data_IF_086710475713
#
_entry.id   IF_086710475713
#
_cell.length_a   1.000
_cell.length_b   1.000
_cell.length_c   1.000
_cell.angle_alpha   90.00
_cell.angle_beta   90.00
_cell.angle_gamma   90.00
#
_symmetry.space_group_name_H-M   'P 1'
#
loop_
_entity.id
_entity.type
_entity.pdbx_description
1 polymer ?
#
# COMPACT_ATOMS: atom_id res chain seq x y z
N UNK A 1 -14.13 2.81 47.11
CA UNK A 1 -14.10 4.27 46.82
C UNK A 1 -15.97 4.70 46.72
N UNK A 2 -16.60 5.26 47.86
CA UNK A 2 -17.48 5.86 47.61
C UNK A 2 -17.61 7.29 46.89
N UNK A 3 -18.06 6.73 45.70
CA UNK A 3 -18.48 8.68 45.09
C UNK A 3 -19.76 9.03 45.81
N UNK A 4 -19.81 10.41 45.60
CA UNK A 4 -20.53 10.81 46.34
C UNK A 4 -21.59 10.85 45.15
N UNK A 5 -22.88 10.92 45.33
CA UNK A 5 -23.90 11.21 44.71
C UNK A 5 -24.09 12.30 43.73
N UNK A 6 -24.01 12.49 42.34
CA UNK A 6 -24.38 13.37 41.52
C UNK A 6 -25.47 13.66 40.91
N UNK A 7 -26.19 15.20 41.60
CA UNK A 7 -26.98 15.54 41.65
C UNK A 7 -27.20 16.04 40.47
N UNK A 8 -28.23 16.38 39.33
CA UNK A 8 -28.27 16.81 38.15
C UNK A 8 -29.72 17.93 38.40
N UNK A 9 -29.19 19.14 38.82
CA UNK A 9 -29.87 20.37 39.00
C UNK A 9 -30.97 21.11 38.02
N UNK A 10 -30.87 20.30 36.72
CA UNK A 10 -31.45 21.12 35.45
C UNK A 10 -30.90 21.95 35.00
N UNK A 11 -29.28 22.62 34.82
CA UNK A 11 -28.73 23.06 33.82
C UNK A 11 -27.49 22.70 33.53
N UNK A 12 -27.43 21.42 33.41
CA UNK A 12 -26.22 20.67 33.19
C UNK A 12 -26.57 19.91 31.77
N UNK A 13 -27.93 19.98 31.15
CA UNK A 13 -28.13 19.44 29.98
C UNK A 13 -27.72 17.87 29.85
N UNK A 14 -27.94 17.64 30.81
CA UNK A 14 -27.97 16.16 30.77
C UNK A 14 -26.43 15.68 31.02
N UNK A 15 -25.31 16.20 31.31
CA UNK A 15 -23.99 15.79 31.46
C UNK A 15 -24.01 16.69 32.49
N UNK A 16 -22.86 15.84 33.19
CA UNK A 16 -21.97 16.54 34.10
C UNK A 16 -20.93 15.88 34.57
N UNK A 17 -19.88 16.75 34.88
CA UNK A 17 -18.93 16.20 34.96
C UNK A 17 -18.18 15.85 36.93
N UNK A 18 -17.65 14.32 37.27
CA UNK A 18 -17.08 14.23 37.96
C UNK A 18 -15.68 13.67 38.28
N UNK A 19 -15.07 14.05 39.71
CA UNK A 19 -13.65 13.56 39.94
C UNK A 19 -13.84 12.64 40.54
N UNK A 20 -12.78 11.54 40.34
CA UNK A 20 -12.42 10.29 41.14
C UNK A 20 -11.12 10.42 41.41
N UNK A 21 -11.15 9.94 43.28
CA UNK A 21 -9.97 10.20 43.60
C UNK A 21 -10.00 8.70 44.70
N UNK A 22 -8.58 7.87 44.65
CA UNK A 22 -8.44 6.64 44.63
C UNK A 22 -7.24 6.88 45.80
N UNK A 23 -7.23 6.38 47.06
CA UNK A 23 -5.72 6.22 47.81
C UNK A 23 -4.99 5.23 47.75
N UNK A 24 -5.89 4.06 47.26
CA UNK A 24 -4.95 2.63 46.94
C UNK A 24 -3.99 3.14 45.68
N UNK A 25 -2.56 2.38 45.89
CA UNK A 25 -1.57 2.50 44.69
C UNK A 25 -2.63 0.81 43.94
N UNK A 26 -1.93 1.05 42.82
CA UNK A 26 -1.82 -0.13 42.17
C UNK A 26 -3.14 -1.21 41.92
N UNK A 27 -4.15 0.30 41.94
CA UNK A 27 -5.87 -0.23 41.75
C UNK A 27 -6.07 0.09 40.22
N UNK A 28 -6.74 -1.13 39.74
CA UNK A 28 -7.51 -0.54 38.60
C UNK A 28 -8.69 -0.95 38.60
N UNK A 29 -9.53 0.13 37.79
CA UNK A 29 -11.02 -0.18 38.42
C UNK A 29 -11.61 0.47 37.02
N UNK A 30 -12.90 -0.12 37.20
CA UNK A 30 -14.15 0.53 36.22
C UNK A 30 -14.74 1.46 37.16
N UNK A 31 -15.23 2.66 35.94
CA UNK A 31 -16.35 4.06 36.93
C UNK A 31 -17.47 3.12 36.57
N UNK A 32 -18.26 2.84 37.36
CA UNK A 32 -19.89 2.70 37.18
C UNK A 32 -20.78 3.86 37.64
N UNK A 33 -21.93 4.28 37.22
CA UNK A 33 -22.67 4.59 37.35
C UNK A 33 -24.11 4.43 37.76
N UNK A 34 -25.10 4.50 38.28
CA UNK A 34 -25.92 3.64 38.76
C UNK A 34 -27.27 5.41 39.72
N UNK A 35 -27.96 4.80 38.35
CA UNK A 35 -29.46 5.47 39.02
C UNK A 35 -30.33 4.98 40.04
N UNK A 36 -30.06 4.71 41.29
CA UNK A 36 -31.07 4.03 42.11
C UNK A 36 -32.25 4.08 42.54
N UNK A 37 -32.73 4.91 41.26
CA UNK A 37 -34.53 5.12 41.83
C UNK A 37 -34.72 4.13 40.41
N UNK A 38 -34.07 4.70 39.52
CA UNK A 38 -34.18 3.79 37.75
C UNK A 38 -34.23 2.87 37.50
N UNK A 39 -33.32 2.79 38.17
CA UNK A 39 -32.41 0.85 37.81
C UNK A 39 -31.73 1.15 36.94
N UNK A 40 -31.22 2.29 36.28
CA UNK A 40 -30.54 2.23 35.22
C UNK A 40 -28.72 2.68 35.64
N UNK A 41 -27.93 1.65 35.09
CA UNK A 41 -26.15 1.60 35.37
C UNK A 41 -26.19 1.65 33.97
N UNK A 42 -24.76 2.41 34.28
CA UNK A 42 -23.62 2.18 33.09
C UNK A 42 -21.98 2.41 33.88
N UNK A 43 -21.26 1.33 33.05
CA UNK A 43 -19.97 1.24 33.76
C UNK A 43 -18.58 1.75 32.39
N UNK A 44 -17.68 1.95 32.60
CA UNK A 44 -16.52 2.64 31.80
C UNK A 44 -16.19 1.34 31.02
N UNK A 45 -16.45 1.56 29.63
CA UNK A 45 -15.77 0.79 28.92
C UNK A 45 -13.92 0.03 28.86
N UNK A 46 -13.41 1.15 29.47
CA UNK A 46 -12.13 0.94 30.15
C UNK A 46 -12.02 1.37 31.53
N UNK A 47 -10.49 0.33 32.09
CA UNK A 47 -10.19 0.76 33.34
C UNK A 47 -9.49 1.95 33.51
N UNK A 48 -9.82 2.25 34.98
CA UNK A 48 -8.62 3.31 35.21
C UNK A 48 -7.66 2.72 36.02
N UNK A 49 -6.07 3.21 35.79
CA UNK A 49 -5.12 2.49 36.87
C UNK A 49 -4.61 3.82 37.64
N UNK A 50 -5.08 3.39 38.82
CA UNK A 50 -4.40 4.29 40.07
C UNK A 50 -2.96 4.06 39.89
N UNK A 51 -2.22 4.75 39.96
CA UNK A 51 -0.51 4.50 40.01
C UNK A 51 0.46 6.00 40.73
N UNK A 52 1.18 5.63 41.45
CA UNK A 52 2.53 6.79 41.69
C UNK A 52 3.20 6.85 40.59
N UNK A 53 3.76 6.10 39.74
CA UNK A 53 4.27 6.47 38.67
C UNK A 53 4.30 5.58 37.46
N UNK A 54 5.19 5.70 36.65
CA UNK A 54 5.02 5.05 35.14
C UNK A 54 5.36 5.83 33.84
N UNK A 55 5.54 4.93 33.21
CA UNK A 55 5.68 5.78 31.41
C UNK A 55 4.71 6.25 30.80
N UNK A 56 5.16 7.63 30.18
CA UNK A 56 4.50 7.79 28.85
C UNK A 56 5.30 7.28 27.44
N UNK A 57 4.68 7.12 26.73
CA UNK A 57 5.55 6.35 25.35
C UNK A 57 4.64 7.28 24.27
N UNK A 58 5.43 8.05 23.64
CA UNK A 58 5.36 9.16 22.27
C UNK A 58 5.81 7.96 21.40
N UNK A 59 4.86 7.65 20.48
CA UNK A 59 4.68 6.90 19.19
C UNK A 59 4.77 8.02 18.02
N UNK A 60 5.60 7.42 16.88
CA UNK A 60 5.02 8.29 16.12
C UNK A 60 3.98 7.54 15.61
N UNK A 61 2.77 8.28 14.45
CA UNK A 61 1.28 7.87 14.23
C UNK A 61 1.68 6.60 13.26
N UNK A 62 2.48 7.14 12.31
CA UNK A 62 2.97 6.23 11.05
C UNK A 62 4.75 6.12 11.36
N UNK A 63 4.90 4.96 9.98
CA UNK A 63 6.42 5.14 9.62
C UNK A 63 6.32 3.78 8.53
N UNK A 64 7.46 3.92 7.95
CA UNK A 64 7.48 2.96 6.67
C UNK A 64 8.56 1.61 6.71
N UNK A 65 8.13 0.35 6.16
CA UNK A 65 8.91 -0.35 7.09
C UNK A 65 10.04 -0.49 6.45
N UNK A 66 11.27 -1.05 6.64
CA UNK A 66 12.67 -1.47 6.83
C UNK A 66 13.34 0.06 6.92
N UNK A 67 12.35 0.67 7.33
CA UNK A 67 13.39 2.99 7.82
C UNK A 67 13.23 2.49 9.14
N UNK A 68 14.30 3.51 9.58
CA UNK A 68 14.11 3.54 11.31
C UNK A 68 12.96 5.11 11.52
N UNK A 69 12.43 4.70 12.76
CA UNK A 69 11.52 5.60 13.42
C UNK A 69 11.65 6.09 14.95
N UNK A 70 11.52 6.98 15.50
CA UNK A 70 11.77 7.10 17.06
C UNK A 70 10.95 7.34 17.86
N UNK A 71 10.61 6.83 19.09
CA UNK A 71 9.85 6.75 19.79
C UNK A 71 10.56 7.49 21.25
N UNK A 72 9.59 7.85 21.93
CA UNK A 72 10.19 8.36 23.51
C UNK A 72 9.54 7.88 24.43
N UNK A 73 10.08 7.13 24.99
CA UNK A 73 9.97 6.71 26.91
C UNK A 73 10.29 7.76 27.84
N UNK A 74 9.22 8.08 28.66
CA UNK A 74 9.20 8.75 29.42
C UNK A 74 9.21 8.48 31.40
N UNK A 75 9.79 8.20 31.91
CA UNK A 75 9.30 7.89 33.53
C UNK A 75 8.65 9.39 33.66
N UNK A 76 7.67 8.98 34.55
CA UNK A 76 7.42 9.92 35.05
C UNK A 76 6.71 10.00 36.67
N UNK A 77 6.36 10.69 37.61
CA UNK A 77 6.18 10.52 38.78
C UNK A 77 4.95 11.59 39.52
N UNK A 78 4.71 11.08 40.70
CA UNK A 78 4.18 12.77 40.83
C UNK A 78 4.70 13.16 41.35
N UNK A 79 4.46 15.11 41.72
CA UNK A 79 4.62 16.00 41.75
C UNK A 79 4.99 16.29 43.27
N UNK A 80 5.81 16.91 44.11
CA UNK A 80 5.94 17.27 45.60
C UNK A 80 4.42 17.61 46.03
N UNK A 81 3.67 18.26 45.24
CA UNK A 81 2.42 18.75 45.56
C UNK A 81 0.97 17.90 45.03
N UNK A 82 1.46 16.60 44.70
CA UNK A 82 0.46 15.50 44.49
C UNK A 82 -0.08 15.98 43.21
N UNK A 83 -0.22 16.98 42.64
CA UNK A 83 -1.62 17.43 41.61
C UNK A 83 -0.88 16.81 40.12
N UNK A 84 0.15 16.77 40.19
CA UNK A 84 0.83 16.85 38.87
C UNK A 84 2.06 15.82 38.08
N UNK A 85 1.67 15.19 36.85
CA UNK A 85 3.02 14.31 36.79
C UNK A 85 4.02 15.01 36.07
N UNK A 86 5.28 14.71 36.76
CA UNK A 86 7.13 14.99 36.57
C UNK A 86 7.58 13.71 35.96
N UNK A 87 8.70 14.37 35.09
CA UNK A 87 9.27 13.28 35.00
C UNK A 87 10.71 13.26 35.94
N UNK A 88 10.54 11.67 36.60
CA UNK A 88 11.65 11.50 37.04
C UNK A 88 13.40 11.81 36.47
N UNK A 89 13.62 12.81 36.81
CA UNK A 89 14.58 13.18 36.23
C UNK A 89 16.33 12.56 36.91
N UNK A 90 15.81 11.90 38.31
CA UNK A 90 16.55 10.68 38.57
C UNK A 90 16.81 9.67 38.46
N UNK A 91 15.70 8.85 37.35
CA UNK A 91 15.49 7.68 36.93
C UNK A 91 16.74 7.67 35.59
N UNK A 92 18.09 7.36 35.70
CA UNK A 92 19.17 7.70 34.52
C UNK A 92 19.77 6.80 34.44
N UNK A 93 20.95 6.44 33.51
CA UNK A 93 21.80 5.30 33.08
C UNK A 93 20.54 3.77 32.64
N UNK A 94 21.59 3.12 32.17
CA UNK A 94 21.01 1.84 31.85
C UNK A 94 19.99 0.79 32.20
N UNK A 95 18.68 0.82 32.08
CA UNK A 95 17.81 -0.07 32.49
C UNK A 95 17.34 -1.23 32.16
N UNK A 96 17.44 -2.22 32.48
CA UNK A 96 16.72 -3.48 32.03
C UNK A 96 15.03 -3.48 32.38
N UNK A 97 14.47 -3.50 30.91
CA UNK A 97 12.90 -3.73 30.71
C UNK A 97 12.48 -5.02 30.09
N UNK A 98 11.10 -5.04 30.26
CA UNK A 98 10.29 -5.82 29.40
C UNK A 98 9.35 -5.27 28.06
N UNK A 99 9.72 -5.35 27.34
CA UNK A 99 8.83 -5.01 26.31
C UNK A 99 8.77 -6.02 25.49
N UNK A 100 7.11 -6.04 24.63
CA UNK A 100 6.67 -6.81 23.90
C UNK A 100 5.93 -5.82 22.97
N UNK A 101 4.99 -6.38 22.01
CA UNK A 101 4.31 -5.56 21.20
C UNK A 101 2.64 -6.51 21.13
N UNK A 102 1.90 -5.37 20.36
CA UNK A 102 0.42 -6.26 20.26
C UNK A 102 0.67 -6.02 18.35
N UNK A 103 0.05 -6.93 17.82
CA UNK A 103 -0.15 -6.79 16.48
C UNK A 103 -1.69 -6.85 16.40
N UNK A 104 -2.55 -5.73 15.79
CA UNK A 104 -3.86 -5.41 16.02
C UNK A 104 -3.92 -5.97 14.27
N UNK A 105 -4.40 -7.72 14.24
CA UNK A 105 -4.17 -8.57 12.91
C UNK A 105 -5.58 -7.50 12.16
N UNK A 106 -5.86 -7.34 10.86
CA UNK A 106 -7.35 -7.12 10.07
C UNK A 106 -8.07 -8.25 10.75
N UNK A 107 -9.01 -7.96 9.99
CA UNK A 107 -10.51 -9.01 10.25
C UNK A 107 -10.78 -10.01 9.70
N UNK A 108 -9.67 -10.67 9.00
CA UNK A 108 -9.23 -12.59 7.78
C UNK A 108 -9.21 -12.69 9.43
N UNK A 109 -9.85 -13.63 9.77
CA UNK A 109 -9.71 -14.94 10.43
C UNK A 109 -9.05 -15.80 10.76
N UNK A 110 -8.08 -15.70 9.93
CA UNK A 110 -6.36 -16.52 9.97
C UNK A 110 -5.32 -15.61 11.19
N UNK A 111 -5.46 -16.77 12.07
CA UNK A 111 -4.48 -16.29 13.00
C UNK A 111 -2.77 -16.19 12.29
N UNK A 112 -2.59 -14.76 11.82
CA UNK A 112 -1.79 -14.51 11.05
C UNK A 112 -0.25 -14.93 11.96
N UNK A 113 0.46 -15.46 12.03
CA UNK A 113 1.77 -15.80 12.97
C UNK A 113 2.49 -14.48 12.41
N UNK A 114 3.22 -13.46 13.55
CA UNK A 114 3.99 -12.64 13.62
C UNK A 114 4.98 -13.39 13.73
N UNK A 115 5.81 -13.42 11.79
CA UNK A 115 6.89 -14.01 11.92
C UNK A 115 8.39 -12.93 12.05
N UNK A 116 8.08 -11.79 12.15
CA UNK A 116 9.12 -11.04 12.01
C UNK A 116 9.12 -9.80 13.14
N UNK A 117 10.33 -9.93 13.78
CA UNK A 117 10.66 -8.67 15.17
C UNK A 117 10.36 -7.37 15.19
N UNK A 118 9.77 -7.10 16.40
CA UNK A 118 9.90 -5.59 16.63
C UNK A 118 11.38 -4.85 16.84
N UNK A 119 12.01 -4.48 16.44
CA UNK A 119 13.24 -3.72 16.41
C UNK A 119 13.36 -2.55 17.38
N UNK A 120 14.02 -2.49 18.85
CA UNK A 120 14.21 -1.43 19.33
C UNK A 120 15.20 -1.11 20.04
N UNK A 121 16.09 -0.03 19.49
CA UNK A 121 17.94 -0.24 19.35
C UNK A 121 18.22 -1.13 18.81
N UNK A 122 17.89 -1.64 17.32
CA UNK A 122 18.73 -2.29 17.13
C UNK A 122 18.28 -4.43 18.08
N UNK A 123 17.86 -3.77 19.07
CA UNK A 123 17.46 -5.41 19.85
C UNK A 123 15.99 -6.10 19.34
N UNK A 124 15.91 -7.07 18.85
CA UNK A 124 14.96 -7.88 18.39
C UNK A 124 14.18 -8.12 19.88
N UNK A 125 12.54 -7.97 19.36
CA UNK A 125 11.48 -8.03 20.34
C UNK A 125 10.51 -9.08 19.87
N UNK A 126 10.59 -10.67 20.25
CA UNK A 126 9.50 -11.25 19.64
C UNK A 126 8.51 -11.84 20.02
N UNK A 127 7.94 -10.83 21.67
CA UNK A 127 7.27 -11.08 22.61
C UNK A 127 6.15 -10.19 22.15
N UNK A 128 4.82 -10.97 21.85
CA UNK A 128 3.38 -10.89 21.73
C UNK A 128 3.12 -10.45 23.51
N UNK A 129 3.41 -11.01 24.59
CA UNK A 129 2.54 -11.18 25.49
C UNK A 129 3.83 -10.52 26.83
N UNK A 130 3.57 -10.31 27.77
CA UNK A 130 4.37 -10.19 28.55
C UNK A 130 5.64 -10.52 28.78
N UNK A 131 7.07 -10.63 28.60
CA UNK A 131 7.75 -11.95 28.66
C UNK A 131 7.99 -12.17 30.29
N UNK A 132 8.86 -13.14 30.61
CA UNK A 132 8.66 -13.60 31.65
C UNK A 132 9.62 -12.76 32.61
N UNK A 133 10.85 -12.79 31.55
CA UNK A 133 12.50 -12.19 31.92
C UNK A 133 12.49 -10.62 31.38
N UNK A 134 13.35 -9.74 31.85
CA UNK A 134 13.74 -8.56 30.36
C UNK A 134 14.65 -8.88 29.21
N UNK A 135 13.93 -8.32 28.71
CA UNK A 135 14.51 -8.90 27.26
C UNK A 135 15.00 -7.48 26.31
N UNK A 136 15.06 -6.17 27.04
CA UNK A 136 15.15 -4.76 26.57
C UNK A 136 16.36 -4.16 27.61
N UNK A 137 17.46 -3.50 27.10
CA UNK A 137 18.18 -2.49 27.76
C UNK A 137 17.80 -1.36 27.05
N UNK A 138 17.13 -0.24 28.07
CA UNK A 138 17.31 0.93 27.34
C UNK A 138 18.15 1.72 28.59
N UNK A 139 18.82 2.98 27.84
CA UNK A 139 19.60 3.94 28.35
C UNK A 139 18.83 5.37 28.93
N UNK A 140 18.34 5.68 29.85
CA UNK A 140 17.81 6.76 30.74
C UNK A 140 18.68 8.01 30.57
N UNK A 141 17.84 9.29 30.54
CA UNK A 141 18.84 10.27 30.44
C UNK A 141 17.97 11.19 30.67
N UNK A 142 17.74 11.52 32.28
CA UNK A 142 17.23 12.82 33.48
C UNK A 142 15.66 11.66 32.81
N UNK A 143 15.37 10.74 33.30
CA UNK A 143 14.18 10.54 32.62
C UNK A 143 13.35 9.65 31.53
N UNK A 144 14.22 10.27 30.36
CA UNK A 144 14.30 10.22 28.81
C UNK A 144 14.76 9.69 28.22
N UNK A 145 14.32 8.56 27.69
CA UNK A 145 15.05 7.50 26.72
C UNK A 145 14.15 7.34 25.50
N UNK A 146 15.06 8.18 24.18
CA UNK A 146 15.04 8.33 23.05
C UNK A 146 15.27 6.73 22.33
N UNK A 147 14.32 6.33 21.43
CA UNK A 147 14.44 4.59 21.04
C UNK A 147 14.00 4.85 19.88
N UNK A 148 14.82 3.97 18.98
CA UNK A 148 14.94 3.66 17.53
C UNK A 148 13.80 2.51 17.51
N UNK A 149 12.92 2.61 16.47
CA UNK A 149 12.07 1.67 16.33
C UNK A 149 12.32 1.51 14.79
N UNK A 150 12.11 0.13 14.46
CA UNK A 150 11.83 -0.73 13.67
C UNK A 150 11.22 -2.14 13.20
N UNK A 151 10.71 -1.87 11.95
CA UNK A 151 9.78 -3.16 11.60
C UNK A 151 10.27 -3.60 10.38
N UNK A 152 10.86 -4.59 10.27
CA UNK A 152 11.16 -5.05 8.43
C UNK A 152 9.91 -5.28 7.67
N UNK A 153 8.77 -5.33 8.44
CA UNK A 153 7.43 -5.56 7.41
C UNK A 153 6.81 -5.05 7.64
N UNK A 154 5.27 -5.03 6.56
CA UNK A 154 4.56 -3.39 6.91
C UNK A 154 3.38 -4.50 6.94
N UNK A 155 2.21 -3.76 7.10
CA UNK A 155 0.96 -4.28 7.53
C UNK A 155 0.03 -4.27 8.80
N UNK A 156 0.43 -3.77 9.55
CA UNK A 156 0.03 -4.23 10.69
C UNK A 156 -0.09 -2.74 11.66
N UNK A 157 -1.16 -2.53 11.96
CA UNK A 157 -1.22 -1.52 13.36
C UNK A 157 -0.53 -2.50 14.31
N UNK A 158 0.52 -1.56 15.34
CA UNK A 158 1.28 -2.16 16.40
C UNK A 158 0.57 -1.36 17.01
N UNK A 159 0.88 -1.70 18.66
CA UNK A 159 1.04 -1.12 19.51
C UNK A 159 2.18 -1.68 20.44
N UNK A 160 2.85 -0.88 21.43
CA UNK A 160 4.09 -1.45 21.92
C UNK A 160 4.10 -1.09 23.62
N UNK A 161 4.36 -1.86 24.48
CA UNK A 161 4.08 -2.09 25.68
C UNK A 161 5.96 -2.24 26.70
N UNK A 162 5.71 -1.01 27.38
CA UNK A 162 7.17 -1.25 28.52
C UNK A 162 6.69 -2.26 29.76
N UNK A 163 7.59 -2.33 30.79
CA UNK A 163 7.42 -2.83 31.94
C UNK A 163 8.97 -2.85 32.64
N UNK A 164 8.95 -2.20 33.47
CA UNK A 164 10.37 -1.93 34.46
C UNK A 164 9.67 -2.44 35.28
N UNK A 165 10.57 -3.84 35.78
CA UNK A 165 10.09 -4.44 37.35
C UNK A 165 11.17 -4.39 38.47
N UNK A 166 11.01 -3.36 39.10
CA UNK A 166 12.94 -2.97 39.73
C UNK A 166 12.27 -2.57 41.32
N UNK A 167 13.44 -2.66 41.57
CA UNK A 167 13.87 -2.74 43.48
C UNK A 167 14.48 -1.14 43.25
N UNK A 168 14.13 -0.21 44.46
CA UNK A 168 13.68 1.17 44.54
C UNK A 168 15.12 1.76 43.63
N UNK A 169 14.72 3.26 43.45
CA UNK A 169 15.40 3.88 42.52
C UNK A 169 16.72 4.74 43.26
N UNK A 170 16.30 4.54 44.47
CA UNK A 170 17.63 5.23 45.34
C UNK A 170 18.19 4.02 46.43
N UNK A 171 17.32 3.21 46.93
CA UNK A 171 17.79 2.41 48.04
C UNK A 171 17.25 3.32 49.20
N UNK A 172 16.26 4.45 49.40
CA UNK A 172 15.91 5.31 50.45
C UNK A 172 14.55 4.91 50.79
N UNK A 173 13.40 4.21 49.74
CA UNK A 173 12.37 4.75 49.90
C UNK A 173 11.70 2.98 48.96
N UNK A 174 11.56 2.05 50.07
CA UNK A 174 10.72 0.99 49.17
C UNK A 174 9.63 1.45 49.08
N UNK A 175 9.23 0.93 47.80
CA UNK A 175 8.14 0.61 47.16
C UNK A 175 7.91 1.55 45.93
N UNK A 176 8.74 1.36 44.47
CA UNK A 176 8.36 1.94 43.55
C UNK A 176 7.60 0.41 42.66
N UNK A 177 6.70 0.06 42.87
CA UNK A 177 6.24 -1.08 41.95
C UNK A 177 5.99 -0.55 40.57
N UNK A 178 6.39 -1.67 39.71
CA UNK A 178 6.55 -1.53 37.85
C UNK A 178 5.85 0.25 37.64
N UNK A 179 7.34 0.46 36.79
CA UNK A 179 6.77 1.55 36.03
C UNK A 179 6.01 0.63 34.61
N UNK A 180 4.90 0.88 34.26
CA UNK A 180 4.66 0.83 32.83
C UNK A 180 4.00 1.23 31.78
N UNK A 181 3.80 0.93 30.80
CA UNK A 181 3.26 1.62 29.51
C UNK A 181 2.79 0.74 29.06
N UNK A 182 1.70 1.21 28.09
CA UNK A 182 1.42 0.92 26.66
C UNK A 182 1.08 1.92 25.36
N UNK A 183 1.55 2.11 24.28
CA UNK A 183 1.62 3.06 23.51
C UNK A 183 0.02 2.78 22.63
N UNK A 184 -0.61 3.98 21.75
CA UNK A 184 -1.45 3.96 21.26
C UNK A 184 -0.73 3.12 20.11
N UNK A 185 -1.81 2.46 19.42
CA UNK A 185 -1.69 2.08 17.78
C UNK A 185 -0.90 2.82 16.92
N UNK A 186 -0.15 2.30 16.16
CA UNK A 186 0.65 2.94 15.03
C UNK A 186 1.30 2.29 14.56
N UNK A 187 0.86 2.86 12.53
CA UNK A 187 1.02 1.95 11.20
C UNK A 187 2.63 1.85 10.71
N UNK A 188 2.43 0.87 10.49
CA UNK A 188 4.06 0.38 9.58
C UNK A 188 3.64 0.35 8.07
N UNK A 189 3.92 1.19 7.44
CA UNK A 189 3.52 1.23 6.06
C UNK A 189 4.50 0.91 4.62
N UNK A 190 4.22 -0.04 3.98
CA UNK A 190 4.86 0.05 2.99
C UNK A 190 5.70 1.22 2.28
N UNK A 191 6.93 1.38 1.75
CA UNK A 191 7.85 2.53 1.48
C UNK A 191 7.09 3.21 -0.62
N UNK A 192 6.69 1.91 -1.33
CA UNK A 192 5.89 1.88 -2.41
C UNK A 192 4.94 0.80 -2.77
N UNK A 193 4.64 0.74 -3.53
CA UNK A 193 3.84 -0.51 -4.27
C UNK A 193 4.57 -0.13 -5.50
N UNK A 194 5.39 -1.09 -5.64
CA UNK A 194 6.49 -1.35 -6.96
C UNK A 194 5.56 -2.23 -8.14
N UNK A 195 5.54 -1.66 -9.70
CA UNK A 195 5.12 -2.49 -10.56
C UNK A 195 6.43 -2.77 -11.71
N UNK A 196 6.26 -3.81 -11.98
CA UNK A 196 7.47 -4.39 -12.87
C UNK A 196 6.94 -4.93 -14.38
N UNK A 197 7.81 -5.65 -15.03
CA UNK A 197 7.24 -6.43 -16.03
C UNK A 197 8.66 -7.04 -16.67
N UNK A 198 8.40 -8.55 -16.19
CA UNK A 198 9.90 -9.62 -16.33
C UNK A 198 10.40 -9.28 -18.06
N UNK A 199 9.37 -8.94 -19.29
CA UNK A 199 10.20 -9.13 -21.03
C UNK A 199 10.84 -7.85 -20.69
N UNK A 200 12.21 -7.95 -21.28
CA UNK A 200 12.88 -6.75 -22.10
C UNK A 200 12.87 -5.60 -22.36
N UNK A 201 11.85 -6.40 -23.46
CA UNK A 201 11.12 -5.42 -24.26
C UNK A 201 10.36 -4.35 -23.49
N UNK A 202 10.03 -4.62 -22.70
CA UNK A 202 8.79 -3.93 -22.34
C UNK A 202 8.97 -2.62 -21.85
N UNK A 203 10.01 -2.22 -21.45
CA UNK A 203 10.66 -1.13 -21.17
C UNK A 203 11.78 -0.07 -22.50
N UNK A 204 11.63 0.86 -22.81
CA UNK A 204 12.42 1.80 -23.80
C UNK A 204 13.24 2.28 -23.63
N UNK A 205 14.39 2.04 -24.17
CA UNK A 205 15.92 2.68 -23.85
C UNK A 205 15.68 4.19 -23.66
N UNK A 206 16.77 4.57 -22.93
CA UNK A 206 16.56 6.32 -22.61
C UNK A 206 17.27 7.17 -24.34
N UNK A 207 16.47 7.98 -24.33
CA UNK A 207 16.73 8.70 -26.17
C UNK A 207 15.51 7.63 -26.78
N UNK A 208 15.12 6.77 -26.36
CA UNK A 208 14.29 6.09 -27.51
C UNK A 208 12.63 5.62 -27.77
N UNK A 209 12.10 6.80 -26.86
CA UNK A 209 10.77 6.49 -26.12
C UNK A 209 9.66 7.44 -27.45
N UNK A 210 9.51 6.31 -28.51
CA UNK A 210 9.04 6.82 -29.59
C UNK A 210 9.03 5.46 -30.57
N UNK A 211 8.75 5.94 -31.78
CA UNK A 211 8.60 4.50 -32.67
C UNK A 211 9.70 3.65 -32.99
N UNK A 212 10.93 4.28 -32.06
CA UNK A 212 11.95 3.35 -32.38
C UNK A 212 12.37 2.27 -31.46
N UNK A 213 11.44 2.65 -30.10
CA UNK A 213 11.60 1.89 -28.95
C UNK A 213 11.10 0.15 -29.38
N UNK A 214 11.99 -0.97 -28.67
CA UNK A 214 11.91 -2.52 -29.35
C UNK A 214 10.23 -2.58 -29.47
N UNK A 215 9.68 -3.69 -30.08
CA UNK A 215 8.53 -4.20 -29.84
C UNK A 215 8.32 -5.19 -28.66
N UNK A 216 7.06 -4.97 -27.67
CA UNK A 216 7.12 -5.52 -26.79
C UNK A 216 5.74 -6.13 -27.27
N UNK A 217 4.53 -6.21 -27.31
CA UNK A 217 3.52 -6.79 -27.29
C UNK A 217 2.48 -6.48 -28.52
N UNK A 218 2.24 -7.21 -29.05
CA UNK A 218 0.91 -6.18 -30.40
C UNK A 218 -0.21 -5.76 -28.99
N UNK A 219 -1.27 -4.57 -29.75
CA UNK A 219 -1.83 -3.47 -29.08
C UNK A 219 -2.95 -4.64 -28.43
N UNK A 220 -3.47 -5.17 -27.55
CA UNK A 220 -4.88 -5.99 -26.96
C UNK A 220 -4.50 -7.06 -26.52
N UNK A 221 -2.89 -7.49 -26.97
CA UNK A 221 -2.50 -8.56 -26.10
C UNK A 221 -1.91 -8.84 -25.07
N UNK A 222 -2.07 -10.01 -24.03
CA UNK A 222 -2.43 -10.03 -22.63
C UNK A 222 -0.53 -9.93 -22.42
N UNK A 223 -0.27 -9.53 -21.38
CA UNK A 223 1.03 -9.35 -20.69
C UNK A 223 1.06 -9.49 -19.16
N UNK A 224 1.86 -9.67 -18.77
CA UNK A 224 2.17 -10.20 -17.21
C UNK A 224 2.66 -8.48 -16.79
N UNK A 225 1.60 -8.24 -15.99
CA UNK A 225 2.82 -6.56 -14.54
C UNK A 225 2.13 -7.28 -13.56
N UNK A 226 3.26 -7.41 -12.48
CA UNK A 226 3.98 -7.92 -11.15
C UNK A 226 3.45 -7.08 -10.78
N UNK A 227 3.18 -6.48 -9.63
CA UNK A 227 2.93 -5.69 -8.26
C UNK A 227 3.45 -6.12 -7.22
N UNK A 228 4.47 -5.38 -6.12
CA UNK A 228 5.20 -5.81 -5.11
C UNK A 228 5.00 -4.52 -3.73
N UNK A 229 4.30 -4.53 -3.05
CA UNK A 229 4.82 -3.68 -2.04
C UNK A 229 6.03 -4.14 -1.21
N UNK A 230 6.59 -3.10 -1.25
CA UNK A 230 8.56 -2.61 -0.71
C UNK A 230 8.58 -1.52 0.35
N UNK A 231 9.21 -2.80 0.92
CA UNK A 231 9.57 -1.76 2.06
C UNK A 231 10.90 -0.54 1.84
N UNK A 232 11.94 0.17 2.90
CA UNK A 232 12.77 0.82 2.64
C UNK A 232 13.82 -0.32 2.09
N UNK A 233 14.90 -0.38 1.31
CA UNK A 233 15.86 -1.33 1.17
C UNK A 233 15.50 -2.29 -0.22
N UNK A 234 14.06 -2.20 -0.15
CA UNK A 234 13.75 -3.58 -1.42
C UNK A 234 12.79 -4.59 -1.10
N UNK A 235 12.99 -4.63 0.38
CA UNK A 235 12.44 -6.32 0.51
C UNK A 235 11.00 -6.22 0.51
N UNK A 236 10.42 -7.05 0.46
CA UNK A 236 8.67 -7.58 0.37
C UNK A 236 8.07 -6.86 1.88
N UNK A 237 6.97 -6.50 1.55
CA UNK A 237 6.04 -6.28 3.01
C UNK A 237 4.93 -7.06 2.99
N UNK A 238 5.75 -8.45 3.00
CA UNK A 238 4.65 -9.88 3.11
C UNK A 238 3.25 -9.99 3.59
N UNK A 239 2.95 -8.88 4.82
CA UNK A 239 1.70 -8.54 5.59
C UNK A 239 0.97 -7.91 4.47
N UNK A 240 1.05 -6.90 4.06
CA UNK A 240 0.53 -5.73 3.19
C UNK A 240 -0.67 -6.39 2.79
N UNK A 241 -1.84 -5.98 2.88
CA UNK A 241 -2.89 -6.17 2.57
C UNK A 241 -3.79 -4.88 2.02
N UNK A 242 -3.86 -4.89 0.58
CA UNK A 242 -4.50 -3.63 0.33
C UNK A 242 -4.80 -3.49 -1.42
N UNK A 243 -5.32 -2.50 -1.91
CA UNK A 243 -5.91 -2.49 -3.10
C UNK A 243 -5.02 -1.30 -3.74
N UNK A 244 -4.48 -1.44 -5.10
CA UNK A 244 -4.19 -0.43 -5.91
C UNK A 244 -5.00 0.33 -7.04
N UNK A 245 -5.48 1.06 -7.54
CA UNK A 245 -5.97 1.47 -8.66
C UNK A 245 -4.52 1.57 -9.28
N UNK A 246 -5.28 1.09 -11.16
CA UNK A 246 -3.82 1.40 -11.68
C UNK A 246 -4.50 2.07 -12.95
N UNK A 247 -3.88 3.46 -13.44
CA UNK A 247 -3.97 4.44 -14.82
C UNK A 247 -3.10 4.12 -15.71
N UNK A 248 -3.25 4.71 -16.90
CA UNK A 248 -2.06 4.60 -17.44
C UNK A 248 -2.48 6.23 -18.21
N UNK A 249 -1.24 6.12 -19.12
CA UNK A 249 -1.11 7.43 -20.28
C UNK A 249 -0.15 7.06 -21.20
N UNK A 250 -0.67 8.08 -22.42
CA UNK A 250 -0.23 7.54 -23.83
C UNK A 250 1.59 8.99 -23.47
N UNK A 251 2.55 7.89 -23.96
CA UNK A 251 3.84 8.79 -23.59
C UNK A 251 4.16 9.14 -25.16
N UNK A 252 4.04 8.48 -26.37
CA UNK A 252 4.23 8.37 -27.85
C UNK A 252 3.72 7.64 -28.49
N UNK A 253 2.74 7.83 -29.60
CA UNK A 253 2.70 9.33 -29.85
C UNK A 253 2.43 10.45 -29.37
N UNK A 254 2.62 11.76 -29.68
CA UNK A 254 2.25 12.83 -28.80
C UNK A 254 1.17 13.25 -27.87
N UNK A 255 0.77 12.86 -27.09
CA UNK A 255 -0.57 12.82 -26.50
C UNK A 255 -1.57 13.65 -26.88
N UNK A 256 -0.99 14.57 -27.68
CA UNK A 256 -2.36 15.57 -28.25
C UNK A 256 -2.84 15.40 -29.56
N UNK A 257 -2.32 14.18 -30.41
CA UNK A 257 -2.61 14.09 -31.22
C UNK A 257 -2.79 12.53 -31.39
N UNK A 258 -2.63 11.62 -30.49
CA UNK A 258 -2.54 10.23 -30.34
C UNK A 258 -4.07 9.86 -29.30
N UNK A 259 -4.64 8.08 -29.13
CA UNK A 259 -5.25 7.86 -28.34
C UNK A 259 -4.57 6.83 -27.26
N UNK A 260 -5.06 7.07 -26.11
CA UNK A 260 -4.44 6.31 -24.69
C UNK A 260 -5.35 5.23 -25.05
N UNK A 261 -6.10 4.88 -25.53
CA UNK A 261 -6.51 3.06 -25.63
C UNK A 261 -7.54 3.07 -23.98
N UNK A 262 -7.11 2.11 -24.00
CA UNK A 262 -7.94 1.28 -22.62
C UNK A 262 -7.26 0.55 -21.96
N UNK A 263 -6.68 0.45 -20.59
CA UNK A 263 -6.12 -0.24 -19.53
C UNK A 263 -7.04 -1.45 -19.40
N UNK A 264 -6.59 -3.09 -19.33
CA UNK A 264 -7.63 -4.24 -19.36
C UNK A 264 -7.84 -4.12 -17.95
N UNK A 265 -7.11 -4.62 -16.92
CA UNK A 265 -7.17 -3.98 -15.48
C UNK A 265 -6.51 -3.08 -14.59
N UNK A 266 -7.64 -2.66 -14.44
CA UNK A 266 -7.39 -0.67 -14.12
C UNK A 266 -7.53 -0.76 -12.35
N UNK A 267 -7.57 -2.32 -11.78
CA UNK A 267 -7.64 -2.31 -10.22
C UNK A 267 -6.86 -3.68 -9.86
N UNK A 268 -6.35 -3.56 -8.71
CA UNK A 268 -5.89 -4.90 -7.94
C UNK A 268 -6.01 -5.15 -6.58
N UNK A 269 -5.88 -6.43 -5.73
CA UNK A 269 -5.69 -6.47 -4.53
C UNK A 269 -5.21 -7.54 -3.75
N UNK A 270 -4.41 -6.77 -2.76
CA UNK A 270 -3.50 -7.80 -2.37
C UNK A 270 -3.96 -9.08 -0.83
N UNK A 271 -4.28 -9.79 -0.65
CA UNK A 271 -5.19 -10.52 0.07
C UNK A 271 -3.35 -10.89 0.60
N UNK A 272 -4.07 -11.58 2.15
CA UNK A 272 -3.50 -11.97 3.26
C UNK A 272 -2.32 -13.20 2.23
N UNK A 273 -3.00 -13.96 1.65
CA UNK A 273 -2.07 -15.06 1.36
C UNK A 273 -1.06 -14.80 -0.10
N UNK A 274 -1.19 -13.55 -0.73
CA UNK A 274 -0.29 -12.79 -1.48
C UNK A 274 1.06 -12.61 -0.87
N UNK A 275 1.51 -13.07 -0.03
CA UNK A 275 2.60 -12.59 0.41
C UNK A 275 3.45 -10.74 -0.24
N UNK A 276 2.36 -10.29 0.07
CA UNK A 276 2.76 -8.67 -0.56
C UNK A 276 3.33 -8.78 -1.96
N UNK A 277 2.44 -9.46 -2.44
CA UNK A 277 3.46 -9.79 -4.51
C UNK A 277 2.18 -10.19 -5.00
N UNK A 278 1.38 -9.71 -6.02
CA UNK A 278 0.53 -10.45 -7.36
C UNK A 278 0.88 -10.10 -8.46
N UNK A 279 0.98 -10.91 -9.39
CA UNK A 279 0.34 -10.83 -10.76
C UNK A 279 -0.50 -10.70 -11.47
N UNK A 280 -0.42 -9.91 -12.13
CA UNK A 280 -1.61 -9.59 -13.22
C UNK A 280 -1.09 -9.95 -14.62
N UNK A 281 -1.63 -11.00 -15.12
CA UNK A 281 -1.73 -12.08 -16.15
C UNK A 281 -1.92 -11.77 -17.45
N UNK A 282 -3.59 -11.16 -17.10
CA UNK A 282 -4.10 -10.83 -18.27
C UNK A 282 -4.01 -9.22 -19.19
N UNK A 283 -2.89 -8.36 -18.02
CA UNK A 283 -3.27 -6.60 -18.43
C UNK A 283 -2.77 -6.81 -19.62
N UNK A 284 -3.60 -5.78 -20.23
CA UNK A 284 -3.44 -5.46 -21.60
C UNK A 284 -3.62 -3.63 -22.30
N UNK A 285 -2.74 -3.19 -23.15
CA UNK A 285 -3.17 -2.16 -23.46
C UNK A 285 -3.48 -1.85 -25.10
N UNK A 286 -4.63 -1.68 -25.41
CA UNK A 286 -5.19 -1.67 -26.55
C UNK A 286 -5.34 -0.44 -27.79
N UNK A 287 -4.06 0.07 -27.64
CA UNK A 287 -3.49 1.09 -28.38
C UNK A 287 -2.22 0.55 -28.68
N UNK A 288 -1.53 1.36 -30.14
CA UNK A 288 -0.33 1.32 -30.39
C UNK A 288 0.38 2.45 -29.57
N UNK A 289 1.61 2.26 -29.39
CA UNK A 289 2.71 2.95 -28.55
C UNK A 289 3.35 2.85 -27.58
N UNK A 290 3.60 3.74 -26.81
CA UNK A 290 4.56 3.59 -25.64
C UNK A 290 3.50 4.62 -24.61
N UNK A 291 3.37 3.60 -23.23
CA UNK A 291 2.55 4.41 -22.50
C UNK A 291 3.02 4.29 -21.00
N UNK A 292 2.70 5.13 -19.84
CA UNK A 292 3.07 4.89 -18.77
C UNK A 292 2.19 4.40 -17.99
N UNK A 293 2.54 3.52 -17.18
CA UNK A 293 0.96 3.12 -16.18
C UNK A 293 1.58 3.46 -14.81
N UNK A 294 0.86 3.93 -14.33
CA UNK A 294 0.66 3.81 -12.48
C UNK A 294 -0.12 3.26 -11.57
N UNK A 295 0.63 2.92 -10.17
CA UNK A 295 -0.20 2.38 -9.52
C UNK A 295 -0.57 3.34 -8.59
N UNK A 296 -1.70 3.32 -7.78
CA UNK A 296 -2.18 4.25 -7.06
C UNK A 296 -2.45 3.57 -5.92
N UNK A 297 -1.53 3.50 -4.49
CA UNK A 297 -2.48 2.73 -3.35
C UNK A 297 -3.67 3.16 -2.93
N UNK A 298 -4.82 2.52 -2.53
CA UNK A 298 -5.49 3.09 -1.51
C UNK A 298 -4.73 3.18 -0.05
N UNK A 299 -5.69 3.94 0.76
CA UNK A 299 -4.87 4.84 2.12
C UNK A 299 -5.33 3.62 2.53
N UNK A 300 -3.85 3.29 3.68
CA UNK A 300 -3.74 1.87 4.42
C UNK A 300 -3.75 2.82 5.72
N UNK A 301 -4.94 2.12 6.71
CA UNK A 301 -5.11 2.30 7.86
C UNK A 301 -5.09 3.77 7.92
N UNK A 302 -5.99 4.46 7.48
CA UNK A 302 -5.76 6.30 7.29
C UNK A 302 -4.07 7.05 6.59
N UNK A 303 -3.19 6.26 6.28
CA UNK A 303 -2.05 6.54 5.81
C UNK A 303 -1.68 6.30 4.52
N UNK A 304 -1.07 7.60 3.78
CA UNK A 304 -1.19 7.06 2.55
C UNK A 304 -0.01 6.29 2.08
N UNK A 305 0.11 6.15 0.83
CA UNK A 305 1.34 5.43 0.40
C UNK A 305 1.44 6.17 -1.09
N UNK A 306 2.82 6.61 -1.26
CA UNK A 306 3.28 7.09 -2.27
C UNK A 306 2.96 6.37 -3.94
N UNK A 307 2.00 6.87 -4.77
CA UNK A 307 2.03 6.43 -6.24
C UNK A 307 3.00 5.62 -6.93
N UNK A 308 3.22 4.55 -7.38
CA UNK A 308 4.05 4.54 -8.62
C UNK A 308 3.92 4.17 -9.84
N UNK A 309 5.01 4.87 -10.85
CA UNK A 309 4.84 4.67 -12.24
C UNK A 309 5.65 3.99 -12.69
N UNK A 310 5.55 2.95 -13.17
CA UNK A 310 6.62 2.57 -14.83
C UNK A 310 6.05 4.09 -16.15
N UNK A 311 7.56 4.37 -16.39
CA UNK A 311 7.61 5.61 -17.39
C UNK A 311 7.02 5.52 -18.75
N UNK A 312 7.67 4.51 -19.58
CA UNK A 312 7.79 3.65 -20.69
C UNK A 312 7.50 2.29 -20.48
N UNK A 313 6.27 1.92 -20.95
CA UNK A 313 5.78 0.33 -21.33
C UNK A 313 5.31 0.16 -22.67
N UNK A 314 6.19 -0.46 -23.05
CA UNK A 314 5.78 -0.58 -24.83
C UNK A 314 7.18 -0.70 -25.59
N UNK A 315 7.07 -0.51 -26.69
CA UNK A 315 6.33 -0.52 -27.67
C UNK A 315 5.10 -1.55 -28.08
N UNK A 316 3.78 -0.89 -28.16
CA UNK A 316 2.80 -2.09 -28.54
C UNK A 316 2.86 -1.54 -30.25
N UNK A 317 2.55 -2.44 -30.37
CA UNK A 317 2.55 -2.62 -32.06
C UNK A 317 0.95 -3.50 -32.89
N UNK A 318 0.66 -2.92 -34.26
CA UNK A 318 -0.41 -3.65 -34.34
C UNK A 318 -0.23 -4.84 -34.38
N UNK A 319 -1.83 -6.23 -34.11
CA UNK A 319 -1.68 -7.37 -33.81
C UNK A 319 -1.50 -7.64 -36.06
N UNK A 320 -2.43 -7.32 -36.39
CA UNK A 320 -2.55 -7.98 -37.61
C UNK A 320 -3.48 -6.55 -38.72
N UNK A 321 -3.46 -7.23 -40.00
CA UNK A 321 -4.54 -6.20 -40.79
C UNK A 321 -5.35 -6.84 -41.66
N UNK A 322 -6.53 -6.13 -41.42
CA UNK A 322 -7.39 -6.41 -42.40
C UNK A 322 -8.05 -5.63 -43.71
N UNK A 323 -8.79 -6.12 -44.42
CA UNK A 323 -9.20 -5.16 -45.75
C UNK A 323 -10.66 -5.38 -45.25
N UNK A 324 -10.79 -4.04 -45.38
CA UNK A 324 -12.36 -3.54 -45.26
C UNK A 324 -13.02 -3.18 -46.21
N UNK A 325 -12.69 -2.65 -46.88
CA UNK A 325 -13.52 -2.43 -48.56
C UNK A 325 -12.49 -2.59 -49.44
N UNK A 326 -12.73 -3.03 -50.84
CA UNK A 326 -12.24 -3.25 -52.02
C UNK A 326 -13.39 -3.20 -53.11
N UNK A 327 -13.14 -2.25 -53.93
CA UNK A 327 -13.59 -1.98 -55.27
C UNK A 327 -12.84 -1.81 -56.62
N UNK A 328 -13.04 -2.20 -57.67
CA UNK A 328 -12.64 -2.52 -59.06
C UNK A 328 -13.44 -1.84 -59.92
N UNK A 329 -13.14 -1.22 -61.09
CA UNK A 329 -13.97 -0.27 -62.27
C UNK A 329 -13.66 -0.79 -63.35
N UNK A 330 -13.91 -1.83 -63.69
CA UNK A 330 -13.91 -2.57 -64.94
C UNK A 330 -13.90 -1.23 -66.66
N UNK A 331 -13.15 -1.50 -67.23
CA UNK A 331 -13.45 -0.37 -68.26
C UNK A 331 -14.18 -0.86 -69.06
N UNK A 332 -14.63 -1.85 -69.09
CA UNK A 332 -16.45 -2.17 -69.85
C UNK A 332 -16.91 -3.08 -69.12
N UNK A 333 -18.05 -2.93 -69.40
CA UNK A 333 -19.51 -3.32 -68.56
C UNK A 333 -19.64 -4.81 -67.74
N UNK A 334 -18.51 -5.02 -66.64
CA UNK A 334 -18.25 -6.58 -66.17
C UNK A 334 -17.24 -7.44 -66.56
N UNK A 335 -16.03 -6.24 -67.16
CA UNK A 335 -14.65 -7.31 -67.37
C UNK A 335 -13.59 -6.19 -67.95
N UNK A 336 -12.27 -6.42 -68.15
CA UNK A 336 -11.39 -5.26 -68.35
C UNK A 336 -10.67 -6.08 -69.58
N UNK A 337 -10.34 -5.47 -70.42
CA UNK A 337 -9.03 -6.28 -71.29
C UNK A 337 -7.86 -6.65 -70.89
N UNK A 338 -7.22 -8.11 -71.42
CA UNK A 338 -5.92 -8.33 -71.35
C UNK A 338 -5.17 -7.06 -71.46
N UNK A 339 -3.67 -6.84 -71.03
CA UNK A 339 -2.63 -5.85 -71.50
C UNK A 339 -3.07 -4.01 -71.69
N UNK A 340 -4.58 -4.26 -70.58
CA UNK A 340 -5.12 -3.01 -70.29
C UNK A 340 -4.47 -2.09 -69.60
N UNK A 341 -4.09 -0.41 -70.15
CA UNK A 341 -3.26 0.35 -69.37
C UNK A 341 -3.99 0.53 -68.02
N UNK A 342 -3.40 1.25 -67.10
CA UNK A 342 -3.26 1.34 -65.30
C UNK A 342 -4.25 2.23 -65.38
N UNK A 343 -4.67 3.25 -66.53
CA UNK A 343 -5.46 4.45 -66.30
C UNK A 343 -6.57 3.89 -66.66
N UNK A 344 -7.46 2.97 -66.92
CA UNK A 344 -8.55 2.24 -66.92
C UNK A 344 -8.98 1.40 -66.40
N UNK A 345 -8.31 0.55 -64.78
CA UNK A 345 -9.06 -0.37 -64.04
C UNK A 345 -8.31 0.56 -62.30
N UNK A 346 -9.61 1.26 -62.19
CA UNK A 346 -9.76 1.55 -60.89
C UNK A 346 -9.81 0.49 -59.67
N UNK A 347 -8.84 -0.09 -59.14
CA UNK A 347 -8.98 -0.71 -58.06
C UNK A 347 -8.73 -0.10 -56.30
N UNK A 348 -9.34 0.13 -55.62
CA UNK A 348 -9.77 1.06 -54.27
C UNK A 348 -9.71 0.13 -53.39
N UNK A 349 -9.35 0.02 -52.39
CA UNK A 349 -9.18 -0.53 -51.24
C UNK A 349 -8.62 0.09 -50.01
N UNK A 350 -9.37 -0.57 -48.63
CA UNK A 350 -9.12 0.07 -47.46
C UNK A 350 -8.58 -0.99 -46.39
N UNK A 351 -7.42 -0.49 -46.11
CA UNK A 351 -6.66 -1.91 -45.07
C UNK A 351 -6.56 -0.93 -43.55
N UNK A 352 -6.83 -1.45 -43.01
CA UNK A 352 -7.16 -1.07 -41.51
C UNK A 352 -6.13 -2.16 -40.23
N UNK A 353 -5.15 -1.39 -39.38
CA UNK A 353 -4.38 -2.33 -38.31
C UNK A 353 -5.14 -2.48 -37.50
N UNK A 354 -5.08 -3.54 -36.91
CA UNK A 354 -6.22 -4.26 -35.84
C UNK A 354 -5.06 -4.56 -34.55
N UNK A 355 -5.87 -4.43 -33.77
CA UNK A 355 -5.55 -5.10 -32.24
C UNK A 355 -5.81 -6.81 -32.38
N UNK A 356 -5.25 -6.87 -31.61
CA UNK A 356 -5.63 -8.85 -31.02
C UNK A 356 -6.65 -8.44 -30.10
N UNK A 357 -7.51 -9.64 -30.76
CA UNK A 357 -8.73 -9.43 -30.68
C UNK A 357 -9.74 -8.62 -31.55
N UNK A 358 -9.17 -8.25 -32.00
CA UNK A 358 -10.05 -7.15 -33.42
C UNK A 358 -10.19 -5.59 -32.68
N UNK A 359 -10.74 -4.64 -33.58
CA UNK A 359 -10.88 -3.51 -33.78
C UNK A 359 -9.34 -2.73 -34.03
N UNK A 360 -9.89 -1.32 -34.61
CA UNK A 360 -8.83 -0.35 -35.02
C UNK A 360 -7.94 -0.02 -34.45
N UNK A 361 -6.84 0.07 -34.34
CA UNK A 361 -5.77 1.09 -33.62
C UNK A 361 -5.24 2.14 -34.65
N UNK A 362 -5.81 3.70 -33.96
CA UNK A 362 -5.86 4.83 -33.98
C UNK A 362 -4.64 5.10 -33.95
N UNK A 363 -3.69 5.05 -33.23
CA UNK A 363 -1.96 5.38 -33.27
C UNK A 363 -1.17 5.11 -34.54
N UNK A 364 -1.76 3.98 -35.22
CA UNK A 364 -0.95 3.38 -36.35
C UNK A 364 -0.85 3.92 -37.38
N UNK A 365 -0.89 5.50 -37.56
CA UNK A 365 -0.10 6.55 -38.11
C UNK A 365 1.56 7.12 -38.02
N UNK A 366 1.87 8.01 -39.49
CA UNK A 366 3.45 8.74 -39.20
C UNK A 366 4.13 7.42 -39.09
N UNK A 367 5.04 8.11 -37.83
CA UNK A 367 6.26 7.41 -37.67
C UNK A 367 6.19 5.97 -37.07
N UNK A 368 4.98 5.84 -36.24
CA UNK A 368 4.26 4.49 -36.08
C UNK A 368 4.02 3.67 -37.15
N UNK A 369 3.69 3.77 -37.99
CA UNK A 369 2.98 3.27 -39.51
C UNK A 369 4.70 2.57 -39.95
N UNK A 370 4.91 1.03 -39.58
CA UNK A 370 6.01 0.56 -40.01
C UNK A 370 6.32 -0.39 -40.96
N UNK A 371 5.30 -1.38 -41.41
CA UNK A 371 3.97 -2.01 -42.22
C UNK A 371 4.36 -1.09 -43.63
N UNK A 372 4.79 -1.71 -44.71
CA UNK A 372 4.37 -2.05 -46.06
C UNK A 372 3.42 -3.27 -46.18
N UNK A 373 2.72 -2.66 -47.10
CA UNK A 373 1.33 -3.20 -47.57
C UNK A 373 1.77 -3.51 -48.95
N UNK A 374 1.58 -4.73 -49.41
CA UNK A 374 1.97 -5.14 -50.81
C UNK A 374 0.35 -6.41 -51.47
N UNK A 375 -0.33 -5.80 -52.46
CA UNK A 375 -1.54 -6.41 -52.32
C UNK A 375 -0.61 -7.17 -54.08
N UNK A 376 -1.36 -8.69 -53.76
CA UNK A 376 -0.82 -9.43 -54.76
C UNK A 376 -2.27 -10.27 -55.44
N UNK A 377 -2.30 -10.41 -57.07
CA UNK A 377 -3.38 -10.95 -57.74
C UNK A 377 -2.90 -12.29 -57.37
N UNK A 378 -4.25 -13.20 -56.69
CA UNK A 378 -3.92 -14.45 -56.98
C UNK A 378 -5.47 -14.83 -58.06
N UNK A 379 -4.48 -15.81 -58.93
CA UNK A 379 -5.69 -16.82 -60.00
C UNK A 379 -6.91 -17.39 -59.17
N UNK A 380 -8.30 -16.95 -59.75
CA UNK A 380 -8.98 -17.67 -58.84
C UNK A 380 -9.82 -19.26 -59.91
N UNK A 381 -8.45 -19.57 -60.88
CA UNK A 381 -9.12 -20.73 -61.57
C UNK A 381 -7.59 -22.00 -61.72
N UNK A 382 -6.52 -21.68 -60.34
CA UNK A 382 -5.73 -22.34 -59.83
C UNK A 382 -6.00 -23.58 -59.43
N UNK A 383 -7.08 -23.57 -58.99
CA UNK A 383 -8.09 -25.10 -57.48
C UNK A 383 -8.01 -24.89 -56.79
N UNK A 384 -6.85 -24.02 -56.08
CA UNK A 384 -6.48 -23.72 -54.58
C UNK A 384 -7.35 -22.79 -54.17
N UNK A 385 -8.26 -22.86 -53.17
CA UNK A 385 -8.73 -21.88 -52.28
C UNK A 385 -7.94 -20.70 -51.57
N UNK A 386 -8.71 -19.36 -52.08
CA UNK A 386 -7.42 -18.24 -51.77
C UNK A 386 -6.78 -18.59 -50.76
N UNK A 387 -5.23 -18.30 -50.73
CA UNK A 387 -4.53 -18.81 -50.16
C UNK A 387 -3.92 -17.69 -48.91
N UNK A 388 -4.45 -17.55 -47.60
CA UNK A 388 -3.90 -16.68 -46.56
C UNK A 388 -2.57 -16.70 -46.40
N UNK A 389 -2.17 -15.58 -46.50
CA UNK A 389 -0.88 -15.29 -46.26
C UNK A 389 -0.29 -14.29 -45.33
#
# INVERSE_FOLDING_TARGET
>A
PTINSLVFDGTELGTKDAYLFHQNENATLYVSAEDTVEGVASTSLSPTDFRTEGFTITTPASFTCGGASSLQLTAIGEDDTGLACQTLTGFTGAKDLKAWYSVNIDSDSGADVVTTDLLLDSQAISDQSEPAANNLTLTFNSGIADVDIGYPNAGNVLGINFKHDDAPYDGSIAEFSELVASSTDFVVKPNLINLSIADANASCATGMVNETCSKFVAAGAPFVLSSEAQCIGGGTADDYQGSIALTHGLVSPIPSAGSAGSLAINSATFGSADGGAIQMNNQSVSEVGVFSITATPSAYYGETIAPFTLPTVGRFYPDHFILTSSSTSDSCSGFSYMDQTDSEIDISYTVQAQRFGGGLVANYNGDFAKASISLVAENNNDGGGHQTR
#
